data_IF_405296390076
#
_entry.id   IF_405296390076
#
_cell.length_a   1.000
_cell.length_b   1.000
_cell.length_c   1.000
_cell.angle_alpha   90.00
_cell.angle_beta   90.00
_cell.angle_gamma   90.00
#
_symmetry.space_group_name_H-M   'P 1'
#
loop_
_entity.id
_entity.type
_entity.pdbx_description
1 polymer ?
#
# COMPACT_ATOMS: atom_id res chain seq x y z
N UNK A 1 6.80 21.35 -5.07
CA UNK A 1 7.79 20.23 -4.70
C UNK A 1 7.20 19.40 -4.41
N UNK A 2 7.54 18.06 -4.70
CA UNK A 2 6.92 16.81 -4.37
C UNK A 2 6.65 16.51 -3.38
N UNK A 3 5.98 15.96 -2.27
CA UNK A 3 5.91 15.43 -0.90
C UNK A 3 5.94 13.84 -1.07
N UNK A 4 6.74 13.06 -0.45
CA UNK A 4 6.54 11.34 -0.51
C UNK A 4 6.40 10.87 0.84
N UNK A 5 5.67 10.12 1.33
CA UNK A 5 5.50 9.42 2.54
C UNK A 5 5.41 7.84 2.56
N UNK A 6 6.33 6.98 3.36
CA UNK A 6 6.14 5.85 3.21
C UNK A 6 5.69 5.25 4.46
N UNK A 7 4.75 3.73 4.97
CA UNK A 7 4.43 3.05 5.75
C UNK A 7 4.57 1.38 5.37
N UNK A 8 5.50 0.45 5.89
CA UNK A 8 5.33 -0.41 6.14
C UNK A 8 4.89 -1.40 7.00
N UNK A 9 4.63 -2.50 7.05
CA UNK A 9 3.76 -3.11 7.86
C UNK A 9 3.88 -4.34 7.52
N UNK A 10 4.04 -5.31 8.48
CA UNK A 10 3.49 -6.74 8.41
C UNK A 10 2.71 -7.22 9.02
N UNK A 11 1.51 -8.08 8.52
CA UNK A 11 0.30 -8.64 8.62
C UNK A 11 -0.32 -9.93 8.02
N UNK A 12 -0.32 -10.98 8.50
CA UNK A 12 -0.41 -12.52 8.66
C UNK A 12 0.65 -12.98 7.71
N UNK A 13 1.95 -12.39 7.75
CA UNK A 13 3.57 -12.83 7.36
C UNK A 13 3.60 -12.06 5.94
N UNK A 14 2.51 -11.36 5.54
CA UNK A 14 2.26 -10.62 4.30
C UNK A 14 3.42 -9.13 4.39
N UNK A 15 4.01 -8.76 3.99
CA UNK A 15 4.35 -7.45 3.77
C UNK A 15 3.96 -6.84 3.30
N UNK A 16 3.47 -5.27 3.67
CA UNK A 16 2.37 -4.31 3.29
C UNK A 16 3.24 -2.83 2.96
N UNK A 17 3.35 -2.60 2.13
CA UNK A 17 3.89 -1.66 1.60
C UNK A 17 3.34 -0.22 0.70
N UNK A 18 2.56 0.95 2.15
CA UNK A 18 1.98 1.77 1.27
C UNK A 18 3.15 3.19 1.26
N UNK A 19 3.06 3.46 0.22
CA UNK A 19 3.37 5.04 0.07
C UNK A 19 2.47 6.25 -0.62
N UNK A 20 2.84 7.40 -0.22
CA UNK A 20 1.99 8.56 -0.27
C UNK A 20 2.74 9.47 -0.97
N UNK A 21 1.92 9.99 -2.26
CA UNK A 21 2.79 11.08 -2.52
C UNK A 21 1.91 11.93 -2.83
N UNK A 22 2.71 13.13 -2.96
CA UNK A 22 1.82 14.51 -2.93
C UNK A 22 2.09 14.70 -4.36
N UNK A 23 1.55 14.97 -4.96
CA UNK A 23 1.94 15.93 -6.56
C UNK A 23 1.16 17.38 -6.04
N UNK A 24 2.25 18.26 -6.57
CA UNK A 24 2.09 19.70 -5.95
C UNK A 24 1.22 20.97 -6.79
N UNK A 25 0.68 19.93 -7.49
CA UNK A 25 -0.04 20.63 -8.84
C UNK A 25 -1.32 20.96 -8.41
N UNK A 26 -2.00 19.92 -7.03
CA UNK A 26 -3.38 20.14 -6.43
C UNK A 26 -3.21 20.08 -5.29
N UNK A 27 -2.01 19.63 -4.42
CA UNK A 27 -2.32 19.81 -3.08
C UNK A 27 -2.77 18.83 -2.62
N UNK A 28 -3.30 17.50 -3.24
CA UNK A 28 -3.68 16.24 -3.19
C UNK A 28 -2.46 15.44 -2.68
N UNK A 29 -2.82 14.25 -2.12
CA UNK A 29 -2.33 12.62 -1.77
C UNK A 29 -2.79 11.75 -2.28
N UNK A 30 -1.93 11.21 -3.17
CA UNK A 30 -2.27 10.28 -3.91
C UNK A 30 -1.41 8.74 -3.32
N UNK A 31 -2.06 7.73 -2.98
CA UNK A 31 -1.12 6.38 -2.59
C UNK A 31 -1.07 5.05 -3.72
N UNK A 32 -0.12 5.19 -3.54
CA UNK A 32 0.08 4.17 -4.27
C UNK A 32 0.68 2.64 -3.46
N UNK A 33 0.03 1.72 -3.13
CA UNK A 33 -0.20 0.37 -2.61
C UNK A 33 0.97 -0.94 -2.98
N UNK A 34 1.76 -1.64 -2.45
CA UNK A 34 2.49 -2.52 -2.67
C UNK A 34 2.19 -3.70 -1.51
N UNK A 35 1.62 -4.65 -1.98
CA UNK A 35 2.14 -5.95 -0.90
C UNK A 35 2.74 -7.01 -1.47
N UNK A 36 3.39 -7.34 -0.29
CA UNK A 36 4.67 -8.62 -0.78
C UNK A 36 4.55 -9.26 0.20
N UNK A 37 4.07 -10.71 -0.37
CA UNK A 37 3.91 -11.71 0.46
C UNK A 37 5.61 -12.05 1.57
N UNK A 38 5.26 -13.00 2.55
CA UNK A 38 6.39 -13.64 3.22
C UNK A 38 7.34 -14.01 2.17
N UNK A 39 7.28 -14.87 0.60
CA UNK A 39 7.61 -15.34 -0.18
C UNK A 39 8.40 -14.21 -0.78
N UNK A 40 8.16 -12.97 -1.08
CA UNK A 40 9.17 -12.45 -1.70
C UNK A 40 8.04 -11.28 -3.03
N UNK A 41 6.72 -12.41 -3.30
CA UNK A 41 6.14 -12.01 -4.18
C UNK A 41 5.51 -10.95 -4.32
N UNK A 42 5.83 -9.79 -4.80
CA UNK A 42 4.96 -8.69 -5.56
C UNK A 42 3.87 -8.78 -5.77
N UNK A 43 2.53 -8.78 -4.71
CA UNK A 43 1.12 -8.93 -5.80
C UNK A 43 0.83 -7.77 -6.34
N UNK A 44 0.58 -7.87 -7.45
CA UNK A 44 0.43 -6.71 -8.45
C UNK A 44 -1.15 -5.63 -7.98
N UNK A 45 -1.08 -5.24 -6.97
CA UNK A 45 -1.81 -4.74 -6.35
C UNK A 45 -1.54 -3.00 -6.72
N UNK A 46 -0.97 -2.89 -7.51
CA UNK A 46 -0.75 -1.40 -8.49
C UNK A 46 -2.29 -0.84 -8.44
N UNK A 47 -3.36 -0.74 -7.32
CA UNK A 47 -4.71 -0.13 -7.64
C UNK A 47 -3.95 1.12 -7.21
N UNK A 48 -3.72 1.90 -7.98
CA UNK A 48 -3.71 3.60 -8.12
C UNK A 48 -4.94 3.69 -7.76
N UNK A 49 -5.31 3.98 -6.59
CA UNK A 49 -6.53 4.50 -5.88
C UNK A 49 -6.95 5.61 -6.43
N UNK A 50 -7.63 6.28 -7.27
CA UNK A 50 -7.74 7.20 -8.02
C UNK A 50 -8.43 8.39 -6.48
N UNK A 51 -9.03 7.84 -5.61
CA UNK A 51 -8.87 8.45 -4.60
C UNK A 51 -7.89 9.55 -3.92
N UNK A 52 -8.44 10.71 -4.12
CA UNK A 52 -7.64 11.82 -3.44
C UNK A 52 -7.51 11.69 -2.29
N UNK A 53 -6.37 12.44 -1.19
CA UNK A 53 -6.51 12.28 0.18
C UNK A 53 -6.22 13.66 0.33
N UNK A 54 -6.70 14.60 1.67
CA UNK A 54 -6.18 16.28 1.91
C UNK A 54 -4.78 15.27 2.69
N UNK A 55 -4.35 14.14 3.19
CA UNK A 55 -3.17 14.24 4.24
C UNK A 55 -2.59 12.93 3.38
N UNK A 56 -1.45 12.79 3.96
CA UNK A 56 -0.31 11.27 3.65
C UNK A 56 -0.91 10.72 4.65
N UNK A 57 -1.45 11.10 6.01
CA UNK A 57 -1.77 10.03 7.08
C UNK A 57 -3.02 9.12 6.05
N UNK A 58 -3.76 9.50 6.09
CA UNK A 58 -5.61 9.31 5.43
C UNK A 58 -5.07 8.37 4.04
N UNK A 59 -3.90 8.58 3.01
CA UNK A 59 -3.78 7.93 2.10
C UNK A 59 -3.22 6.69 2.59
N UNK A 60 -2.25 6.67 3.59
CA UNK A 60 -1.06 5.71 3.93
C UNK A 60 -2.01 4.51 4.93
N UNK A 61 -2.92 5.19 5.40
CA UNK A 61 -4.00 4.25 6.95
C UNK A 61 -4.97 3.46 5.44
N UNK A 62 -5.70 4.38 4.23
CA UNK A 62 -6.34 3.67 3.20
C UNK A 62 -5.69 2.23 2.90
N UNK A 63 -4.66 2.56 2.47
CA UNK A 63 -3.50 1.72 1.87
C UNK A 63 -3.44 0.67 2.85
N UNK A 64 -3.17 1.00 3.89
CA UNK A 64 -2.56 -0.11 4.88
C UNK A 64 -3.96 -1.36 4.94
N UNK A 65 -4.87 -0.76 5.39
CA UNK A 65 -6.41 -1.48 5.04
C UNK A 65 -6.47 -2.39 4.55
N UNK A 66 -6.30 -1.77 3.22
CA UNK A 66 -6.74 -2.50 1.46
C UNK A 66 -5.83 -3.72 2.20
N UNK A 67 -4.61 -3.29 2.14
CA UNK A 67 -2.82 -4.43 2.07
C UNK A 67 -3.52 -5.46 3.06
N UNK A 68 -4.02 -5.40 4.43
CA UNK A 68 -4.77 -5.84 5.16
C UNK A 68 -5.54 -7.18 4.37
N UNK A 69 -6.50 -6.71 4.10
CA UNK A 69 -7.56 -7.45 3.33
C UNK A 69 -6.96 -8.33 2.19
N UNK A 70 -6.15 -8.05 1.45
CA UNK A 70 -5.43 -8.69 0.46
C UNK A 70 -4.76 -9.44 1.37
N UNK A 71 -4.20 -9.34 2.49
CA UNK A 71 -3.53 -10.60 2.76
C UNK A 71 -4.68 -11.68 3.38
N UNK A 72 -5.16 -11.21 4.10
CA UNK A 72 -6.49 -12.22 4.73
C UNK A 72 -7.11 -12.91 3.24
N UNK A 73 -7.49 -11.85 2.54
CA UNK A 73 -7.93 -13.17 1.68
C UNK A 73 -7.16 -14.15 0.41
N UNK A 74 -5.52 -14.06 0.64
CA UNK A 74 -4.73 -14.71 -0.12
C UNK A 74 -3.61 -15.62 1.16
N UNK A 75 -4.14 -16.35 2.05
CA UNK A 75 -3.48 -16.87 2.84
C UNK A 75 -2.64 -18.04 2.34
N UNK A 76 -2.54 -18.49 1.52
CA UNK A 76 -2.25 -19.72 0.47
C UNK A 76 -1.34 -19.58 -0.60
N UNK A 77 -0.53 -18.23 -0.58
CA UNK A 77 1.02 -18.09 -1.34
C UNK A 77 1.90 -18.87 -0.81
N UNK A 78 2.33 -20.59 -0.93
CA UNK A 78 3.30 -20.91 -0.85
C UNK A 78 4.66 -20.36 -0.41
N UNK A 79 4.81 -20.62 1.21
CA UNK A 79 6.43 -20.18 1.40
C UNK A 79 7.64 -20.83 1.04
N UNK A 80 7.33 -21.53 -0.09
CA UNK A 80 8.48 -22.10 -1.32
C UNK A 80 7.81 -21.67 -2.41
N UNK A 81 8.39 -20.87 -3.39
CA UNK A 81 8.57 -21.03 -4.75
C UNK A 81 10.34 -20.33 -5.70
#
# INVERSE_FOLDING_TARGET
MSSTQHRSETHNGHRIEATATQDGHDGQWRSQLSVRTAAGTQLPYGKDDATTYDTAEQALSAAVVIGRGLADERPDLPEDA
#
